data_IF_818517436319
#
_entry.id   IF_818517436319
#
_cell.length_a   1.000
_cell.length_b   1.000
_cell.length_c   1.000
_cell.angle_alpha   90.00
_cell.angle_beta   90.00
_cell.angle_gamma   90.00
#
_symmetry.space_group_name_H-M   'P 1'
#
loop_
_entity.id
_entity.type
_entity.pdbx_description
1 polymer ?
#
# COMPACT_ATOMS: atom_id res chain seq x y z
N UNK A 1 20.47 -12.82 -3.05
CA UNK A 1 19.33 -12.90 -2.81
C UNK A 1 19.29 -13.05 -1.31
N UNK A 2 20.70 -13.60 -0.75
CA UNK A 2 20.52 -14.16 0.97
C UNK A 2 20.24 -13.11 1.54
N UNK A 3 19.82 -11.93 1.98
CA UNK A 3 19.81 -10.11 2.51
C UNK A 3 18.29 -10.26 2.78
N UNK A 4 17.70 -10.34 1.13
CA UNK A 4 16.42 -10.21 1.65
C UNK A 4 15.36 -11.19 2.17
N UNK A 5 16.23 -12.53 1.78
CA UNK A 5 15.43 -13.83 2.20
C UNK A 5 15.38 -14.03 3.84
N UNK A 6 16.31 -13.41 4.65
CA UNK A 6 16.55 -13.62 6.19
C UNK A 6 15.70 -12.25 6.61
N UNK A 7 15.91 -11.02 6.01
CA UNK A 7 14.63 -10.03 6.34
C UNK A 7 13.18 -10.57 6.24
N UNK A 8 12.88 -11.21 5.01
CA UNK A 8 11.46 -11.45 4.49
C UNK A 8 10.80 -12.45 5.90
N UNK A 9 12.01 -13.65 6.24
CA UNK A 9 11.64 -14.32 7.55
C UNK A 9 11.42 -13.91 8.72
N UNK A 10 12.57 -12.75 9.60
CA UNK A 10 12.09 -11.84 10.00
C UNK A 10 11.19 -11.18 10.18
N UNK A 11 10.46 -10.72 9.21
CA UNK A 11 9.04 -9.95 9.07
C UNK A 11 7.98 -10.73 9.27
N UNK A 12 8.33 -12.02 8.53
CA UNK A 12 7.15 -12.75 8.93
C UNK A 12 6.91 -13.65 10.28
N UNK A 13 7.79 -13.51 10.80
CA UNK A 13 8.01 -13.88 12.22
C UNK A 13 7.14 -13.00 13.17
N UNK A 14 7.43 -11.80 12.83
CA UNK A 14 6.70 -10.59 13.60
C UNK A 14 4.94 -10.10 13.24
N UNK A 15 5.25 -10.31 11.60
CA UNK A 15 4.15 -9.87 11.40
C UNK A 15 2.59 -10.91 11.15
N UNK A 16 2.93 -12.38 11.35
CA UNK A 16 2.24 -13.20 11.46
C UNK A 16 1.45 -13.74 12.88
N UNK A 17 2.16 -13.24 13.56
CA UNK A 17 1.76 -13.44 15.25
C UNK A 17 0.69 -12.59 15.32
N UNK A 18 0.26 -13.17 16.71
CA UNK A 18 -0.39 -11.87 17.56
C UNK A 18 0.28 -11.33 18.79
N UNK A 19 0.44 -10.21 18.90
CA UNK A 19 1.20 -9.27 19.95
C UNK A 19 0.23 -8.88 20.78
N UNK A 20 0.32 -9.27 21.85
CA UNK A 20 -0.76 -8.89 23.37
C UNK A 20 0.66 -7.80 23.73
N UNK A 21 0.15 -6.54 23.89
CA UNK A 21 0.68 -5.46 24.15
C UNK A 21 0.32 -5.09 25.73
N UNK A 22 0.98 -5.59 26.94
CA UNK A 22 1.11 -5.05 28.08
C UNK A 22 1.35 -4.03 28.14
N UNK A 23 0.27 -2.84 28.43
CA UNK A 23 0.84 -1.37 29.30
C UNK A 23 -0.04 -1.32 30.42
N UNK A 24 -0.14 -2.63 31.80
CA UNK A 24 -0.63 -2.41 32.77
C UNK A 24 0.58 -1.84 33.54
N UNK A 25 1.37 -2.00 33.64
CA UNK A 25 2.72 -0.99 34.77
C UNK A 25 2.93 0.09 34.17
N UNK A 26 2.91 0.57 33.50
CA UNK A 26 2.90 1.90 32.56
C UNK A 26 1.28 2.70 33.44
N UNK A 27 0.40 2.14 33.06
CA UNK A 27 -0.66 2.77 33.29
C UNK A 27 -0.91 2.64 34.79
N UNK A 28 -0.40 1.62 36.04
CA UNK A 28 -0.20 1.86 37.05
C UNK A 28 0.51 2.83 37.91
N UNK A 29 2.21 2.72 37.69
CA UNK A 29 2.92 3.83 37.89
C UNK A 29 1.99 5.18 37.44
N UNK A 30 1.86 5.46 36.56
CA UNK A 30 0.90 7.02 36.07
C UNK A 30 -0.39 6.96 37.50
N UNK A 31 -1.18 6.06 37.34
CA UNK A 31 -1.90 6.19 38.66
C UNK A 31 -1.20 6.44 40.31
N UNK A 32 0.14 6.04 40.16
CA UNK A 32 0.62 6.85 41.47
C UNK A 32 1.66 7.94 41.52
N UNK A 33 1.74 8.30 40.37
CA UNK A 33 2.15 9.76 40.19
C UNK A 33 1.61 10.87 40.71
N UNK A 34 1.96 11.95 41.29
CA UNK A 34 1.22 13.09 42.04
C UNK A 34 0.84 13.78 40.68
N UNK A 35 -0.41 15.31 40.78
CA UNK A 35 -0.21 16.34 39.52
C UNK A 35 0.32 16.95 38.86
N UNK A 36 1.61 17.27 40.15
CA UNK A 36 2.37 17.87 39.81
C UNK A 36 3.75 17.26 38.68
N UNK A 37 3.59 15.83 39.79
CA UNK A 37 4.71 14.74 38.78
C UNK A 37 4.42 14.30 37.37
N UNK A 38 3.06 14.37 36.94
CA UNK A 38 2.32 13.53 36.22
C UNK A 38 2.71 14.56 34.89
N UNK A 39 2.22 15.87 35.28
CA UNK A 39 2.90 16.91 34.53
C UNK A 39 4.18 17.10 33.79
N UNK A 40 5.13 16.68 34.47
CA UNK A 40 6.17 16.73 34.70
C UNK A 40 7.12 16.00 33.62
N UNK A 41 6.30 14.46 33.95
CA UNK A 41 6.68 13.30 33.45
C UNK A 41 5.61 12.55 32.89
N UNK A 42 5.03 13.27 31.10
CA UNK A 42 4.30 13.09 30.65
C UNK A 42 4.42 12.08 29.61
N UNK A 43 4.44 10.32 29.95
CA UNK A 43 4.50 9.17 29.26
C UNK A 43 3.28 8.24 28.63
N UNK A 44 2.26 9.48 28.69
CA UNK A 44 0.95 8.72 28.30
C UNK A 44 0.89 8.65 26.46
N UNK A 45 1.05 7.20 26.12
CA UNK A 45 0.34 6.90 25.04
C UNK A 45 -0.45 7.52 24.20
N UNK A 46 -1.75 7.81 24.65
CA UNK A 46 -3.26 8.20 24.41
C UNK A 46 -3.15 9.93 24.01
N UNK A 47 -2.35 10.62 24.54
CA UNK A 47 -2.54 11.97 24.39
C UNK A 47 -1.46 12.06 22.96
N UNK A 48 -0.59 11.54 22.47
CA UNK A 48 -0.54 11.60 21.02
C UNK A 48 -0.90 11.69 19.67
N UNK A 49 -1.36 13.22 18.91
CA UNK A 49 -1.64 12.81 17.29
C UNK A 49 -0.88 12.06 16.98
N UNK A 50 -1.30 10.58 17.13
CA UNK A 50 -0.82 9.39 16.41
C UNK A 50 -0.35 9.87 14.64
N UNK A 51 -1.68 10.64 14.13
CA UNK A 51 -2.15 10.74 13.10
C UNK A 51 -0.99 11.78 12.39
N UNK A 52 -0.52 13.07 13.32
CA UNK A 52 0.38 14.15 13.11
C UNK A 52 1.94 13.43 13.23
N UNK A 53 2.00 12.71 13.95
CA UNK A 53 3.16 11.87 14.38
C UNK A 53 3.64 11.46 13.36
N UNK A 54 3.11 10.47 12.79
CA UNK A 54 3.41 9.48 11.67
C UNK A 54 3.36 10.41 10.34
N UNK A 55 3.00 11.35 10.09
CA UNK A 55 2.63 12.61 9.24
C UNK A 55 4.43 13.02 9.05
N UNK A 56 4.45 13.48 10.24
CA UNK A 56 5.92 13.74 10.43
C UNK A 56 7.34 12.78 10.36
N UNK A 57 7.23 12.09 11.00
CA UNK A 57 8.11 10.84 11.34
C UNK A 57 8.50 10.04 10.50
N UNK A 58 7.68 9.78 9.78
CA UNK A 58 8.19 8.70 8.45
C UNK A 58 9.04 9.83 7.21
N UNK A 59 8.58 11.06 7.40
CA UNK A 59 9.28 11.41 5.98
C UNK A 59 10.71 11.83 6.79
N UNK A 60 10.51 12.06 8.01
CA UNK A 60 11.85 12.56 8.87
C UNK A 60 12.76 10.87 8.71
N UNK A 61 12.31 9.94 8.93
CA UNK A 61 13.23 8.73 8.59
C UNK A 61 13.95 8.37 7.17
N UNK A 62 13.22 8.72 6.25
CA UNK A 62 13.49 8.70 4.89
C UNK A 62 14.42 9.49 4.72
N UNK A 63 14.44 11.08 5.05
CA UNK A 63 14.94 12.00 4.53
C UNK A 63 16.32 11.99 5.38
N UNK A 64 16.50 11.77 6.60
CA UNK A 64 17.81 11.32 7.73
C UNK A 64 18.89 10.12 7.89
N UNK A 65 17.76 9.09 7.60
CA UNK A 65 18.30 7.72 7.99
C UNK A 65 18.68 7.00 6.47
N UNK A 66 17.52 7.25 5.60
CA UNK A 66 17.96 6.57 4.27
C UNK A 66 18.55 7.54 3.53
N UNK A 67 18.99 8.69 3.58
CA UNK A 67 19.30 10.35 2.99
C UNK A 67 18.44 10.12 1.71
N UNK A 68 17.43 9.72 1.80
CA UNK A 68 16.52 10.01 0.35
C UNK A 68 16.60 11.50 0.69
N UNK A 69 17.34 12.11 -0.88
CA UNK A 69 17.39 13.32 -0.79
C UNK A 69 15.94 14.10 -0.79
N UNK A 70 15.80 15.10 -0.45
CA UNK A 70 14.28 15.99 0.33
C UNK A 70 13.20 15.34 -0.99
N UNK A 71 12.30 15.13 -0.45
CA UNK A 71 11.05 14.76 -1.09
C UNK A 71 10.37 16.00 -1.15
N UNK A 72 10.69 16.70 -1.81
CA UNK A 72 10.27 18.13 -2.46
C UNK A 72 9.06 18.07 -2.82
N UNK A 73 8.02 17.47 -2.18
CA UNK A 73 6.25 17.57 -2.26
C UNK A 73 5.63 16.18 -3.61
N UNK A 74 5.43 15.17 -2.65
CA UNK A 74 4.78 14.37 -3.58
C UNK A 74 5.05 13.62 -4.95
N UNK A 75 6.66 13.46 -5.01
CA UNK A 75 7.00 13.62 -6.49
C UNK A 75 7.16 12.03 -6.36
N UNK A 76 6.21 11.50 -6.51
CA UNK A 76 6.14 10.04 -7.70
C UNK A 76 7.18 10.66 -8.83
N UNK A 77 8.16 10.12 -9.20
CA UNK A 77 9.61 10.40 -9.92
C UNK A 77 8.36 9.86 -11.44
N UNK A 78 8.32 10.32 -12.49
CA UNK A 78 7.45 9.57 -13.67
C UNK A 78 8.64 8.78 -14.35
N UNK A 79 10.09 9.62 -14.15
CA UNK A 79 11.40 8.57 -14.70
C UNK A 79 11.42 7.30 -14.04
N UNK A 80 10.90 7.06 -12.51
CA UNK A 80 11.81 5.93 -12.05
C UNK A 80 10.97 4.71 -12.63
N UNK A 81 9.02 5.45 -13.67
CA UNK A 81 7.74 4.75 -13.62
C UNK A 81 8.08 4.27 -15.25
N UNK A 82 9.29 4.74 -16.13
CA UNK A 82 9.10 4.12 -17.56
C UNK A 82 8.93 2.76 -17.43
N UNK A 83 9.36 1.69 -16.77
CA UNK A 83 8.75 -0.04 -16.63
C UNK A 83 7.00 -0.06 -16.32
N UNK A 84 6.42 0.87 -15.17
CA UNK A 84 5.26 0.89 -14.90
C UNK A 84 4.70 1.08 -15.86
N UNK A 85 4.53 2.37 -16.32
CA UNK A 85 3.85 2.85 -17.51
C UNK A 85 3.83 2.09 -18.55
N UNK A 86 4.71 1.74 -19.05
CA UNK A 86 4.88 0.35 -19.79
C UNK A 86 4.16 -0.77 -19.71
N UNK A 87 4.30 -1.61 -18.80
CA UNK A 87 3.20 -2.39 -18.07
C UNK A 87 1.58 -1.53 -18.16
N UNK A 88 1.11 -0.95 -17.47
CA UNK A 88 0.11 -0.12 -17.67
C UNK A 88 -0.61 0.20 -18.95
N UNK A 89 0.37 0.39 -20.19
CA UNK A 89 -0.02 0.67 -21.52
C UNK A 89 -0.46 -0.74 -22.16
N UNK A 90 0.69 -1.77 -22.05
CA UNK A 90 0.44 -3.36 -22.46
C UNK A 90 -1.00 -3.76 -21.29
N UNK A 91 -1.03 -3.50 -20.34
CA UNK A 91 -2.46 -4.23 -19.89
C UNK A 91 -3.23 -3.57 -20.62
N UNK A 92 -3.67 -1.93 -20.85
CA UNK A 92 -4.71 -1.54 -21.45
C UNK A 92 -4.71 -2.23 -22.72
N UNK A 93 -4.30 -2.11 -23.93
CA UNK A 93 -3.44 -3.11 -24.67
C UNK A 93 -4.30 -4.28 -24.82
N UNK A 94 -3.65 -5.09 -24.14
CA UNK A 94 -4.45 -6.42 -24.02
C UNK A 94 -5.98 -6.89 -23.71
N UNK A 95 -6.51 -5.28 -22.54
CA UNK A 95 -7.86 -5.74 -22.47
C UNK A 95 -8.56 -5.09 -23.65
N UNK A 96 -7.93 -4.32 -24.39
CA UNK A 96 -8.58 -3.66 -25.88
C UNK A 96 -8.65 -5.17 -26.50
N UNK A 97 -7.98 -5.85 -26.96
CA UNK A 97 -7.59 -6.59 -28.00
C UNK A 97 -8.65 -7.93 -27.44
N UNK A 98 -8.78 -8.32 -25.98
CA UNK A 98 -9.60 -9.34 -25.62
C UNK A 98 -11.17 -8.68 -26.16
N UNK A 99 -11.45 -7.81 -25.91
CA UNK A 99 -12.99 -7.19 -25.97
C UNK A 99 -12.90 -6.90 -27.27
N UNK A 100 -11.92 -6.26 -28.13
CA UNK A 100 -12.55 -6.72 -29.67
C UNK A 100 -12.47 -8.61 -30.22
N UNK A 101 -11.78 -8.98 -29.38
CA UNK A 101 -11.78 -10.78 -30.17
C UNK A 101 -12.76 -11.08 -29.50
N UNK A 102 -13.44 -10.94 -28.43
CA UNK A 102 -14.94 -11.22 -27.93
C UNK A 102 -16.11 -10.95 -28.31
N UNK A 103 -15.88 -9.49 -28.80
CA UNK A 103 -17.09 -8.82 -29.78
C UNK A 103 -17.14 -9.41 -31.20
N UNK A 104 -16.10 -9.54 -31.69
CA UNK A 104 -15.99 -10.31 -33.14
C UNK A 104 -16.45 -11.84 -33.37
N UNK A 105 -16.24 -12.52 -31.91
CA UNK A 105 -16.96 -13.89 -31.64
C UNK A 105 -17.99 -13.73 -31.68
N UNK A 106 -18.86 -12.66 -31.00
CA UNK A 106 -20.38 -12.59 -30.65
C UNK A 106 -21.01 -12.53 -32.35
N UNK A 107 -20.12 -11.58 -32.57
CA UNK A 107 -20.82 -11.09 -34.25
C UNK A 107 -20.50 -12.44 -35.03
N UNK A 108 -19.85 -13.19 -34.87
CA UNK A 108 -19.55 -14.09 -36.06
C UNK A 108 -20.50 -15.38 -35.34
N UNK A 109 -21.13 -15.53 -34.53
CA UNK A 109 -21.94 -16.55 -33.64
C UNK A 109 -23.36 -16.15 -34.26
N UNK A 110 -23.85 -14.49 -34.50
CA UNK A 110 -24.84 -14.00 -34.30
C UNK A 110 -25.28 -14.09 -36.01
N UNK A 111 -24.16 -13.78 -36.87
CA UNK A 111 -23.67 -13.88 -38.38
C UNK A 111 -24.43 -15.38 -38.43
N UNK A 112 -23.28 -16.74 -37.95
CA UNK A 112 -23.57 -17.92 -38.59
C UNK A 112 -24.84 -18.72 -38.50
N UNK A 113 -25.76 -17.52 -36.98
CA UNK A 113 -27.27 -18.25 -36.79
C UNK A 113 -28.33 -17.77 -37.28
N UNK A 114 -27.81 -16.39 -37.84
CA UNK A 114 -28.92 -15.38 -38.91
C UNK A 114 -28.66 -15.48 -40.40
N UNK A 115 -27.50 -16.46 -41.13
CA UNK A 115 -26.93 -16.81 -41.77
C UNK A 115 -28.35 -17.19 -42.87
N UNK A 116 -28.97 -18.03 -42.42
CA UNK A 116 -30.29 -18.41 -43.29
C UNK A 116 -31.49 -17.45 -43.44
N UNK A 117 -31.34 -16.93 -42.24
CA UNK A 117 -32.89 -15.60 -42.76
C UNK A 117 -32.21 -14.46 -43.63
N UNK A 118 -30.48 -14.31 -43.58
CA UNK A 118 -30.60 -13.38 -44.45
C UNK A 118 -30.27 -14.28 -46.14
N UNK A 119 -30.45 -15.27 -46.34
CA UNK A 119 -30.07 -15.99 -47.48
C UNK A 119 -31.61 -15.93 -48.22
N UNK A 120 -32.26 -15.91 -47.55
CA UNK A 120 -33.86 -16.34 -47.89
C UNK A 120 -34.97 -14.67 -47.67
N UNK A 121 -34.35 -13.61 -47.48
CA UNK A 121 -34.68 -12.29 -47.85
C UNK A 121 -33.65 -11.64 -49.15
#
# INVERSE_FOLDING_TARGET
>A
MQKTGRFLELMSYFGTREWTIANGNVRRLRGLLSADESRLLEFDMGTINWAEYFRTYIPGIRRYWFREGAVRGDRWKPAANRRFQFMKRLVQKLVWIWVCLRMTRVTSKFVAENLFALLIA
#
